data_IF_536255409103
#
_entry.id   IF_536255409103
#
_cell.length_a   1.000
_cell.length_b   1.000
_cell.length_c   1.000
_cell.angle_alpha   90.00
_cell.angle_beta   90.00
_cell.angle_gamma   90.00
#
_symmetry.space_group_name_H-M   'P 1'
#
loop_
_entity.id
_entity.type
_entity.pdbx_description
1 polymer ?
#
# COMPACT_ATOMS: atom_id res chain seq x y z
N UNK A 1 -37.15 -35.34 -14.88
CA UNK A 1 -37.79 -34.05 -15.59
C UNK A 1 -36.16 -33.38 -15.71
N UNK A 2 -35.58 -33.35 -16.97
CA UNK A 2 -34.40 -32.41 -17.59
C UNK A 2 -34.48 -30.96 -16.76
N UNK A 3 -33.53 -30.78 -16.04
CA UNK A 3 -33.42 -29.63 -15.76
C UNK A 3 -32.84 -28.63 -16.76
N UNK A 4 -33.38 -27.79 -17.54
CA UNK A 4 -32.72 -26.61 -18.25
C UNK A 4 -31.67 -26.23 -17.76
N UNK A 5 -30.53 -25.83 -17.75
CA UNK A 5 -29.29 -25.26 -17.49
C UNK A 5 -29.83 -23.38 -17.71
N UNK A 6 -29.67 -22.94 -16.68
CA UNK A 6 -29.77 -21.65 -16.52
C UNK A 6 -29.28 -20.68 -17.77
N UNK A 7 -29.98 -20.29 -17.96
CA UNK A 7 -29.46 -18.94 -19.85
C UNK A 7 -28.04 -18.19 -18.39
N UNK A 8 -26.84 -18.12 -19.63
CA UNK A 8 -25.86 -17.50 -18.93
C UNK A 8 -26.18 -16.31 -18.80
N UNK A 9 -26.24 -15.84 -17.50
CA UNK A 9 -26.75 -14.30 -17.14
C UNK A 9 -25.23 -13.66 -17.60
N UNK A 10 -24.78 -12.52 -18.01
CA UNK A 10 -23.45 -11.95 -18.22
C UNK A 10 -23.24 -11.18 -17.02
N UNK A 11 -22.29 -11.33 -15.93
CA UNK A 11 -22.06 -10.47 -15.08
C UNK A 11 -22.43 -9.37 -14.89
N UNK A 12 -23.19 -8.47 -13.75
CA UNK A 12 -22.94 -7.19 -14.02
C UNK A 12 -22.66 -6.52 -14.13
N UNK A 13 -22.88 -5.41 -14.57
CA UNK A 13 -21.41 -4.50 -14.91
C UNK A 13 -20.89 -4.01 -13.54
N UNK A 14 -19.60 -3.89 -13.54
CA UNK A 14 -19.26 -3.28 -12.71
C UNK A 14 -19.20 -1.73 -12.60
N UNK A 15 -20.00 -1.35 -11.58
CA UNK A 15 -20.54 -0.13 -11.29
C UNK A 15 -18.91 0.61 -10.77
N UNK A 16 -18.44 1.38 -12.34
CA UNK A 16 -16.96 2.24 -11.71
C UNK A 16 -17.36 3.67 -10.59
N UNK A 17 -16.57 3.42 -9.78
CA UNK A 17 -16.50 4.12 -8.50
C UNK A 17 -15.52 5.14 -9.09
N UNK A 18 -15.90 6.52 -8.83
CA UNK A 18 -15.41 7.58 -9.26
C UNK A 18 -13.93 7.73 -8.54
N UNK A 19 -13.94 7.16 -7.44
CA UNK A 19 -12.51 6.98 -6.91
C UNK A 19 -11.94 6.03 -7.76
N UNK A 20 -12.50 5.29 -8.42
CA UNK A 20 -11.24 4.45 -9.04
C UNK A 20 -10.72 4.91 -10.37
N UNK A 21 -11.15 6.46 -11.02
CA UNK A 21 -10.66 6.92 -12.55
C UNK A 21 -9.35 7.58 -12.23
N UNK A 22 -8.78 7.59 -13.36
CA UNK A 22 -7.18 8.03 -13.55
C UNK A 22 -6.91 8.82 -12.53
N UNK A 23 -7.98 10.19 -12.38
CA UNK A 23 -7.41 11.63 -12.14
C UNK A 23 -7.25 11.61 -10.65
N UNK A 24 -8.19 11.02 -10.01
CA UNK A 24 -8.29 10.47 -8.60
C UNK A 24 -7.02 9.71 -7.93
N UNK A 25 -6.84 8.37 -8.85
CA UNK A 25 -5.41 8.12 -8.63
C UNK A 25 -4.27 8.65 -8.61
N UNK A 26 -4.00 9.65 -9.80
CA UNK A 26 -2.99 10.82 -9.91
C UNK A 26 -3.25 11.75 -8.34
N UNK A 27 -3.80 12.35 -7.86
CA UNK A 27 -4.18 13.02 -6.60
C UNK A 27 -4.03 11.93 -5.27
N UNK A 28 -4.08 10.71 -5.64
CA UNK A 28 -4.06 9.61 -4.73
C UNK A 28 -2.51 9.45 -4.45
N UNK A 29 -1.78 9.55 -5.50
CA UNK A 29 -0.42 9.16 -5.16
C UNK A 29 0.09 10.64 -4.91
N UNK A 30 -0.27 11.84 -5.21
CA UNK A 30 0.17 13.09 -4.97
C UNK A 30 0.37 13.25 -3.31
N UNK A 31 -0.83 13.19 -2.86
CA UNK A 31 -1.11 13.27 -1.33
C UNK A 31 -0.11 11.88 -1.21
N UNK A 32 -0.16 10.76 -1.33
CA UNK A 32 0.60 9.74 -0.58
C UNK A 32 1.81 10.42 -0.96
N UNK A 33 2.29 10.58 -1.22
CA UNK A 33 4.04 11.13 -1.49
C UNK A 33 4.66 12.30 -0.54
N UNK A 34 4.04 13.01 -0.41
CA UNK A 34 3.81 14.00 1.15
C UNK A 34 4.14 12.82 2.31
N UNK A 35 4.92 12.98 3.13
CA UNK A 35 6.08 12.50 4.39
C UNK A 35 4.33 11.96 5.03
N UNK A 36 4.11 13.42 5.79
CA UNK A 36 3.14 13.17 7.14
C UNK A 36 1.93 13.12 6.93
N UNK A 37 1.27 14.34 5.68
CA UNK A 37 0.28 14.22 5.38
C UNK A 37 -0.12 12.86 4.33
N UNK A 38 0.50 12.40 3.80
CA UNK A 38 0.90 10.74 2.88
C UNK A 38 0.72 9.65 3.55
N UNK A 39 1.38 9.41 4.96
CA UNK A 39 1.01 8.60 5.90
C UNK A 39 -0.29 8.61 6.51
N UNK A 40 -1.01 9.77 7.04
CA UNK A 40 -2.12 9.75 7.31
C UNK A 40 -3.02 9.46 6.44
N UNK A 41 -3.26 10.22 5.25
CA UNK A 41 -4.02 9.60 4.39
C UNK A 41 -4.14 8.52 4.10
N UNK A 42 -2.93 7.31 3.91
CA UNK A 42 -2.99 5.93 3.73
C UNK A 42 -3.66 5.19 4.92
N UNK A 43 -3.99 5.82 6.28
CA UNK A 43 -4.40 5.04 7.57
C UNK A 43 -5.96 5.15 7.25
N UNK A 44 -6.62 6.65 7.05
CA UNK A 44 -7.78 6.83 6.65
C UNK A 44 -7.99 6.22 5.47
N UNK A 45 -7.62 5.85 4.77
CA UNK A 45 -8.08 4.74 3.39
C UNK A 45 -7.86 3.68 3.88
N UNK A 46 -6.75 3.04 4.33
CA UNK A 46 -6.39 1.61 4.83
C UNK A 46 -7.64 1.37 5.79
N UNK A 47 -8.47 1.96 6.69
CA UNK A 47 -9.45 1.77 7.27
C UNK A 47 -10.68 1.83 7.13
N UNK A 48 -11.17 2.59 6.16
CA UNK A 48 -12.58 2.47 5.51
C UNK A 48 -12.95 3.89 4.91
N UNK A 49 -11.91 4.75 4.99
CA UNK A 49 -12.64 6.03 4.20
C UNK A 49 -12.31 6.11 2.87
N UNK A 50 -12.37 5.10 2.60
CA UNK A 50 -12.42 5.36 0.55
C UNK A 50 -13.76 3.94 0.15
N UNK A 51 -14.75 4.72 -0.40
CA UNK A 51 -15.93 3.51 -1.42
C UNK A 51 -15.35 2.64 -2.13
N UNK A 52 -14.14 2.66 -2.53
CA UNK A 52 -13.40 1.71 -3.73
C UNK A 52 -12.70 0.96 -2.71
N UNK A 53 -12.87 -0.66 -3.29
CA UNK A 53 -12.39 -1.80 -2.30
C UNK A 53 -10.56 -1.61 -2.92
N UNK A 54 -10.39 -1.17 -4.26
CA UNK A 54 -9.17 -0.87 -5.22
C UNK A 54 -8.19 -0.62 -3.94
N UNK A 55 -8.30 0.99 -3.94
CA UNK A 55 -8.09 2.20 -3.15
C UNK A 55 -7.67 1.32 -1.29
N UNK A 56 -8.47 0.95 -1.01
CA UNK A 56 -8.22 0.54 0.76
C UNK A 56 -7.28 -0.55 0.50
N UNK A 57 -7.56 -1.60 -0.54
CA UNK A 57 -6.29 -2.58 -0.79
C UNK A 57 -4.49 -1.72 -0.99
N UNK A 58 -4.94 -1.01 -2.10
CA UNK A 58 -3.39 -0.73 -2.26
C UNK A 58 -3.01 0.21 -1.04
N UNK A 59 -3.79 1.07 0.00
CA UNK A 59 -3.22 1.75 1.05
C UNK A 59 -3.02 0.89 1.95
N UNK A 60 -3.51 -0.53 2.19
CA UNK A 60 -2.91 -1.52 3.18
C UNK A 60 -1.81 -1.80 2.50
N UNK A 61 -1.73 -2.32 1.09
CA UNK A 61 0.03 -2.93 0.78
C UNK A 61 0.66 -2.15 1.08
N UNK A 62 0.68 -0.28 0.56
CA UNK A 62 1.82 0.49 0.94
C UNK A 62 1.82 0.77 2.49
N UNK A 63 1.09 0.61 3.46
CA UNK A 63 1.40 0.66 4.71
C UNK A 63 2.33 -0.60 4.64
N UNK A 64 1.88 -2.10 4.60
CA UNK A 64 2.92 -2.97 4.30
C UNK A 64 4.25 -2.47 3.93
N UNK A 65 4.09 -2.51 3.29
CA UNK A 65 5.72 -1.74 2.55
C UNK A 65 6.57 -0.91 3.15
N UNK A 66 5.90 0.17 3.39
CA UNK A 66 6.15 1.27 4.43
C UNK A 66 7.22 1.06 6.08
N UNK A 67 6.89 -0.27 6.68
CA UNK A 67 6.73 -1.11 7.89
C UNK A 67 7.76 -1.93 7.24
N UNK A 68 8.15 -2.67 6.71
CA UNK A 68 9.17 -3.41 5.59
C UNK A 68 10.35 -2.52 5.40
N UNK A 69 10.36 -1.32 4.88
CA UNK A 69 11.01 -0.27 4.54
C UNK A 69 11.47 0.38 6.03
N UNK A 70 11.31 0.60 6.86
CA UNK A 70 11.52 0.56 8.24
C UNK A 70 12.31 -0.33 8.75
N UNK A 71 11.98 -1.05 8.98
CA UNK A 71 13.02 -3.04 9.42
C UNK A 71 14.13 -3.01 8.62
N UNK A 72 14.43 -2.90 7.03
CA UNK A 72 15.19 -2.90 6.62
C UNK A 72 15.80 -1.92 6.78
N UNK A 73 15.33 -0.72 7.05
CA UNK A 73 16.28 0.59 7.20
C UNK A 73 17.09 0.57 8.65
N UNK A 74 16.59 -0.20 9.72
CA UNK A 74 16.97 -0.65 11.21
C UNK A 74 17.91 -1.22 10.91
N UNK A 75 17.67 -2.51 10.31
CA UNK A 75 18.97 -3.47 9.91
C UNK A 75 20.23 -2.91 9.59
N UNK A 76 20.09 -2.11 8.18
CA UNK A 76 21.09 -1.70 7.46
C UNK A 76 21.82 -0.69 8.43
N UNK A 77 21.05 0.42 9.18
CA UNK A 77 21.80 1.24 10.18
C UNK A 77 22.79 0.43 11.23
N UNK A 78 21.70 -0.87 11.61
CA UNK A 78 22.22 -1.40 12.57
C UNK A 78 24.02 -2.36 12.38
N UNK A 79 23.74 -3.14 11.32
CA UNK A 79 25.00 -3.58 10.49
C UNK A 79 26.20 -2.85 10.06
N UNK A 80 25.78 -1.63 9.59
CA UNK A 80 26.94 -0.64 9.37
C UNK A 80 27.34 -0.07 10.54
N UNK A 81 27.01 0.54 11.57
CA UNK A 81 27.03 0.76 12.82
C UNK A 81 28.35 -0.48 13.72
N UNK A 82 27.62 -1.82 13.64
CA UNK A 82 28.39 -2.94 14.21
C UNK A 82 29.97 -2.74 13.02
N UNK A 83 29.44 -2.71 11.74
CA UNK A 83 31.04 -2.67 10.96
C UNK A 83 32.03 -1.33 11.33
N UNK A 84 31.47 -0.32 11.64
CA UNK A 84 31.93 1.23 11.82
C UNK A 84 32.85 0.21 13.04
N UNK A 85 31.91 0.16 14.40
CA UNK A 85 32.96 -0.04 15.91
C UNK A 85 33.76 -1.47 15.51
N UNK A 86 33.65 -2.22 14.74
CA UNK A 86 34.25 -3.34 14.69
C UNK A 86 35.86 -2.68 13.92
N UNK A 87 35.66 -2.18 13.22
CA UNK A 87 37.10 -1.30 12.52
C UNK A 87 37.90 -0.10 13.55
N UNK A 88 36.86 0.17 14.38
CA UNK A 88 37.82 0.77 15.44
C UNK A 88 38.25 0.13 16.72
N UNK A 89 37.89 -0.98 16.67
CA UNK A 89 38.79 -1.94 17.84
C UNK A 89 39.85 -2.75 17.00
N UNK A 90 39.68 -2.75 15.63
CA UNK A 90 41.16 -3.62 14.88
C UNK A 90 42.85 -2.70 14.87
N UNK A 91 41.94 -1.21 15.08
CA UNK A 91 42.87 -0.13 15.12
C UNK A 91 43.55 0.34 15.98
N UNK A 92 43.10 0.09 16.97
CA UNK A 92 43.82 0.46 18.60
C UNK A 92 44.90 -0.78 18.95
#
# INVERSE_FOLDING_TARGET
MSQYPAPYAPPAPHASNPADSLGSWIIAIIVASIPVVGFIYLLVVAFGGSASQARRNWARAQFIVSLIAIVLMVLFIAAGGFAALEQSSVSS
#
